data_IF_139579399299
#
_entry.id   IF_139579399299
#
_cell.length_a   1.000
_cell.length_b   1.000
_cell.length_c   1.000
_cell.angle_alpha   90.00
_cell.angle_beta   90.00
_cell.angle_gamma   90.00
#
_symmetry.space_group_name_H-M   'P 1'
#
loop_
_entity.id
_entity.type
_entity.pdbx_description
1 polymer ?
#
# COMPACT_ATOMS: atom_id res chain seq x y z
N UNK A 1 13.03 28.08 17.31
CA UNK A 1 11.25 27.87 17.51
C UNK A 1 11.50 27.96 15.67
N UNK A 2 11.26 26.82 14.79
CA UNK A 2 10.62 25.19 15.76
C UNK A 2 11.20 24.62 15.03
N UNK A 3 11.80 23.63 16.04
CA UNK A 3 12.31 22.06 15.44
C UNK A 3 10.80 20.97 15.82
N UNK A 4 10.17 20.52 14.91
CA UNK A 4 9.14 19.82 14.69
C UNK A 4 9.90 18.06 14.77
N UNK A 5 9.89 17.79 15.47
CA UNK A 5 10.24 16.12 15.65
C UNK A 5 11.03 15.42 14.46
N UNK A 6 11.92 14.71 14.49
CA UNK A 6 12.52 13.85 14.23
C UNK A 6 11.84 12.90 14.63
N UNK A 7 11.06 11.53 14.20
CA UNK A 7 10.02 10.46 14.30
C UNK A 7 9.81 9.52 13.41
N UNK A 8 11.07 8.50 13.36
CA UNK A 8 10.60 7.33 12.47
C UNK A 8 11.20 7.85 11.44
N UNK A 9 12.41 7.21 11.49
CA UNK A 9 13.47 6.77 10.26
C UNK A 9 12.47 5.50 9.42
N UNK A 10 11.28 5.12 9.25
CA UNK A 10 10.75 4.29 8.22
C UNK A 10 10.22 5.22 7.31
N UNK A 11 10.69 4.89 6.23
CA UNK A 11 10.26 5.69 5.37
C UNK A 11 8.80 4.99 4.58
N UNK A 12 8.18 5.98 5.21
CA UNK A 12 6.53 5.85 4.36
C UNK A 12 6.39 6.00 3.26
N UNK A 13 6.24 4.72 2.24
CA UNK A 13 5.73 5.04 0.81
C UNK A 13 4.40 5.65 0.54
N UNK A 14 3.83 6.75 0.02
CA UNK A 14 2.81 7.13 -0.89
C UNK A 14 3.08 7.21 -1.91
N UNK A 15 2.05 6.37 -2.26
CA UNK A 15 1.97 6.17 -3.90
C UNK A 15 0.09 6.05 -4.55
N UNK A 16 -0.37 6.66 -5.73
CA UNK A 16 -1.35 6.48 -5.95
C UNK A 16 -1.62 5.37 -6.99
N UNK A 17 -2.87 4.22 -6.60
CA UNK A 17 -3.08 3.49 -7.78
C UNK A 17 -3.51 3.48 -9.15
N UNK A 18 -4.05 4.47 -9.26
CA UNK A 18 -4.63 5.57 -10.72
C UNK A 18 -3.34 5.26 -11.74
N UNK A 19 -2.03 5.33 -11.24
CA UNK A 19 -0.75 5.28 -11.91
C UNK A 19 -0.26 3.72 -12.76
N UNK A 20 -1.43 2.91 -12.18
CA UNK A 20 -1.54 1.59 -12.17
C UNK A 20 -3.05 1.18 -13.20
N UNK A 21 -2.94 -0.17 -13.83
CA UNK A 21 -3.94 -1.25 -13.96
C UNK A 21 -4.37 -1.32 -13.46
N UNK A 22 -3.58 -1.95 -12.54
CA UNK A 22 -4.46 -3.31 -11.32
C UNK A 22 -4.11 -2.41 -9.63
N UNK A 23 -4.72 -2.48 -8.91
CA UNK A 23 -4.79 -2.28 -7.20
C UNK A 23 -3.13 -3.07 -6.87
N UNK A 24 -3.38 -4.71 -7.05
CA UNK A 24 -2.60 -5.30 -6.90
C UNK A 24 -1.01 -5.01 -7.04
N UNK A 25 -1.18 -4.46 -8.92
CA UNK A 25 0.42 -3.83 -9.18
C UNK A 25 1.25 -3.34 -8.25
N UNK A 26 -0.30 -1.94 -7.88
CA UNK A 26 0.55 -0.91 -6.83
C UNK A 26 0.70 -1.19 -5.83
N UNK A 27 -0.04 -2.04 -4.99
CA UNK A 27 0.76 -2.75 -3.63
C UNK A 27 1.83 -3.44 -3.92
N UNK A 28 1.98 -3.98 -4.51
CA UNK A 28 3.18 -5.05 -4.86
C UNK A 28 4.43 -4.05 -4.87
N UNK A 29 4.13 -3.19 -5.92
CA UNK A 29 5.36 -1.76 -6.11
C UNK A 29 5.48 -1.01 -5.51
N UNK A 30 4.90 -0.24 -4.29
CA UNK A 30 4.82 -0.01 -3.24
C UNK A 30 5.68 -0.05 -2.59
N UNK A 31 5.23 -1.80 -1.55
CA UNK A 31 5.96 -2.21 -0.56
C UNK A 31 7.35 -3.20 -1.28
N UNK A 32 7.57 -3.14 -2.72
CA UNK A 32 9.08 -2.84 -3.03
C UNK A 32 9.62 -2.11 -3.05
N UNK A 33 8.87 -1.01 -3.17
CA UNK A 33 9.93 0.42 -2.58
C UNK A 33 10.10 0.64 -1.31
N UNK A 34 9.25 0.05 -0.31
CA UNK A 34 9.30 0.37 1.15
C UNK A 34 10.60 -0.93 1.33
N UNK A 35 10.56 -1.64 1.04
CA UNK A 35 11.87 -2.79 1.08
C UNK A 35 13.02 -2.76 0.95
N UNK A 36 13.14 -1.73 -0.63
CA UNK A 36 14.02 -1.97 -1.42
C UNK A 36 14.34 -3.23 -2.05
N UNK A 37 13.11 -4.01 -2.48
CA UNK A 37 13.43 -5.53 -3.24
C UNK A 37 12.27 -5.31 -4.33
N UNK A 38 12.08 -6.27 -5.43
CA UNK A 38 11.84 -6.57 -6.64
C UNK A 38 10.44 -7.00 -6.20
N UNK A 39 9.29 -6.42 -7.14
CA UNK A 39 8.07 -6.87 -6.54
C UNK A 39 7.52 -8.12 -6.93
N UNK A 40 8.96 -8.81 -7.76
CA UNK A 40 8.56 -10.13 -8.42
C UNK A 40 9.50 -11.16 -7.10
N UNK A 41 9.92 -10.44 -6.30
CA UNK A 41 10.23 -11.33 -5.02
C UNK A 41 9.52 -11.38 -3.94
N UNK A 42 8.55 -10.36 -3.83
CA UNK A 42 7.42 -10.38 -3.15
C UNK A 42 6.22 -11.91 -3.35
N UNK A 43 6.19 -12.39 -2.61
CA UNK A 43 4.89 -13.31 -2.24
C UNK A 43 3.70 -12.68 -2.99
N UNK A 44 2.74 -13.00 -3.77
CA UNK A 44 1.58 -12.72 -4.39
C UNK A 44 0.45 -12.35 -3.12
N UNK A 45 -0.10 -11.55 -3.18
CA UNK A 45 -0.88 -11.08 -2.40
C UNK A 45 -2.49 -12.12 -1.93
N UNK A 46 -2.35 -13.17 -3.06
CA UNK A 46 -3.62 -13.95 -2.65
C UNK A 46 -2.87 -15.13 -1.85
N UNK A 47 -1.77 -15.23 -1.56
CA UNK A 47 -0.62 -16.01 -1.08
C UNK A 47 -1.22 -15.59 0.95
N UNK A 48 -1.64 -14.14 1.23
CA UNK A 48 -2.09 -14.05 2.41
C UNK A 48 -3.31 -13.55 2.69
N UNK A 49 -3.83 -13.95 1.54
CA UNK A 49 -5.96 -14.25 1.16
C UNK A 49 -6.28 -12.62 0.52
N UNK A 50 -5.84 -12.19 0.26
CA UNK A 50 -5.97 -10.99 -0.29
C UNK A 50 -6.34 -10.93 -2.15
N UNK A 51 -7.48 -10.99 -2.29
CA UNK A 51 -7.88 -11.35 -3.73
C UNK A 51 -7.58 -9.90 -4.37
N UNK A 52 -6.92 -9.82 -5.64
CA UNK A 52 -6.86 -8.56 -6.44
C UNK A 52 -7.70 -7.86 -7.17
N UNK A 53 -8.63 -9.23 -7.81
CA UNK A 53 -9.55 -8.69 -8.31
C UNK A 53 -10.72 -8.45 -6.99
N UNK A 54 -10.63 -8.62 -6.20
CA UNK A 54 -11.95 -8.33 -4.74
C UNK A 54 -11.55 -6.37 -4.82
N UNK A 55 -10.11 -6.06 -4.66
CA UNK A 55 -9.46 -4.99 -4.61
C UNK A 55 -10.06 -4.62 -5.83
N UNK A 56 -9.87 -4.66 -6.97
CA UNK A 56 -10.22 -3.72 -7.83
C UNK A 56 -11.60 -3.65 -7.43
N UNK A 57 -12.45 -4.60 -7.68
CA UNK A 57 -13.80 -4.07 -7.61
C UNK A 57 -14.64 -3.30 -6.30
N UNK A 58 -13.74 -3.24 -5.06
CA UNK A 58 -13.64 -2.44 -4.25
C UNK A 58 -13.53 -1.24 -4.81
N UNK A 59 -12.21 -0.90 -5.20
CA UNK A 59 -11.87 0.64 -5.79
C UNK A 59 -11.89 1.47 -7.01
N UNK A 60 -12.39 0.77 -7.78
CA UNK A 60 -13.01 0.91 -8.97
C UNK A 60 -14.93 0.60 -8.76
N UNK A 61 -15.06 1.44 -9.67
CA UNK A 61 -14.88 2.83 -9.72
C UNK A 61 -15.92 3.95 -9.18
N UNK A 62 -16.44 3.55 -8.09
CA UNK A 62 -16.85 3.91 -7.11
C UNK A 62 -15.46 4.45 -5.92
N UNK A 63 -14.96 5.98 -6.23
CA UNK A 63 -14.03 6.19 -5.56
C UNK A 63 -15.38 6.90 -3.98
N UNK A 64 -15.08 6.41 -3.41
CA UNK A 64 -15.68 6.39 -2.14
C UNK A 64 -14.82 7.14 -0.90
N UNK A 65 -14.32 8.18 -1.11
CA UNK A 65 -13.18 8.63 0.14
C UNK A 65 -13.37 8.11 1.25
N UNK A 66 -14.55 7.85 1.80
CA UNK A 66 -14.80 7.00 3.21
C UNK A 66 -14.27 5.62 3.49
N UNK A 67 -13.99 4.91 2.34
CA UNK A 67 -13.32 3.65 2.24
C UNK A 67 -12.15 3.59 2.15
N UNK A 68 -11.35 2.38 3.34
CA UNK A 68 -10.52 2.39 3.44
C UNK A 68 -10.18 0.88 3.86
N UNK A 69 -8.58 0.85 3.45
CA UNK A 69 -8.39 -0.80 3.30
C UNK A 69 -7.36 -0.89 3.69
N UNK A 70 -6.75 -1.35 5.19
CA UNK A 70 -5.77 -1.64 5.78
C UNK A 70 -5.41 -2.70 6.04
N UNK A 71 -3.98 -3.82 5.72
CA UNK A 71 -3.78 -4.68 5.91
C UNK A 71 -2.21 -4.80 5.57
N UNK A 72 -1.67 -6.25 6.50
CA UNK A 72 -0.17 -6.35 6.56
C UNK A 72 0.44 -7.03 5.61
N UNK A 73 1.42 -6.87 5.01
CA UNK A 73 2.26 -7.39 3.89
C UNK A 73 3.44 -7.40 3.99
N UNK A 74 4.19 -8.64 3.99
CA UNK A 74 5.83 -8.39 3.81
C UNK A 74 6.50 -7.90 4.66
N UNK A 75 5.75 -7.60 6.25
CA UNK A 75 5.72 -6.96 7.18
C UNK A 75 5.74 -5.52 7.29
N UNK A 76 5.05 -5.02 5.98
CA UNK A 76 4.73 -3.58 5.96
C UNK A 76 3.18 -3.12 6.34
N UNK A 77 2.45 -2.45 6.76
CA UNK A 77 1.18 -1.88 6.62
C UNK A 77 0.91 -1.38 5.82
N UNK A 78 0.29 -1.92 4.81
CA UNK A 78 -0.36 -1.36 3.29
C UNK A 78 -1.86 -0.48 3.75
N UNK A 79 -1.65 0.56 3.74
CA UNK A 79 -3.28 1.17 3.55
C UNK A 79 -3.45 1.83 2.59
N UNK A 80 -4.93 1.56 1.74
CA UNK A 80 -5.26 1.95 1.20
C UNK A 80 -6.69 2.97 0.61
N UNK A 81 -6.62 3.62 0.31
CA UNK A 81 -7.71 4.85 0.43
C UNK A 81 -8.54 4.81 -0.44
N UNK A 82 -10.00 5.11 -0.57
CA UNK A 82 -10.77 5.06 -1.38
C UNK A 82 -10.79 5.91 -2.61
N UNK A 83 -9.70 7.16 -1.89
CA UNK A 83 -9.58 7.93 -2.94
C UNK A 83 -8.33 7.53 -4.19
N UNK A 84 -8.18 6.75 -4.01
CA UNK A 84 -6.81 5.97 -4.60
C UNK A 84 -5.64 6.35 -4.60
N UNK A 85 -5.11 6.57 -3.34
CA UNK A 85 -4.09 6.94 -1.85
C UNK A 85 -3.43 5.31 -1.83
N UNK A 86 -2.48 5.33 -1.83
CA UNK A 86 -1.49 4.30 -0.87
C UNK A 86 -0.68 4.49 -0.48
N UNK A 87 -0.70 4.40 1.04
CA UNK A 87 0.46 4.35 1.81
C UNK A 87 0.88 3.33 2.38
N UNK A 88 2.30 2.66 2.48
CA UNK A 88 2.62 1.61 2.87
C UNK A 88 3.82 2.23 3.82
N UNK A 89 3.36 1.52 5.17
CA UNK A 89 4.01 1.66 6.42
C UNK A 89 4.88 0.93 7.13
N UNK A 90 6.45 0.66 7.44
CA UNK A 90 7.00 -0.28 7.91
C UNK A 90 6.43 -0.17 9.78
N UNK A 91 6.27 -1.49 9.95
CA UNK A 91 5.90 -1.90 11.18
C UNK A 91 7.18 -2.02 11.56
N UNK A 92 7.56 -0.64 12.56
CA UNK A 92 8.07 -1.01 13.16
C UNK A 92 8.05 -2.07 15.05
N UNK A 93 8.91 -2.87 14.93
CA UNK A 93 8.62 -3.43 15.87
C UNK A 93 9.60 -2.63 17.87
#
# INVERSE_FOLDING_TARGET
MDDPLEDGAGSVVTTSVERYDEVAVAIASAVATATELSPLELPPLSEIGVDPEALDVLFHPSHDPSRRFSFQYAGHLVSLFGDGTLTVDPLDD
#
